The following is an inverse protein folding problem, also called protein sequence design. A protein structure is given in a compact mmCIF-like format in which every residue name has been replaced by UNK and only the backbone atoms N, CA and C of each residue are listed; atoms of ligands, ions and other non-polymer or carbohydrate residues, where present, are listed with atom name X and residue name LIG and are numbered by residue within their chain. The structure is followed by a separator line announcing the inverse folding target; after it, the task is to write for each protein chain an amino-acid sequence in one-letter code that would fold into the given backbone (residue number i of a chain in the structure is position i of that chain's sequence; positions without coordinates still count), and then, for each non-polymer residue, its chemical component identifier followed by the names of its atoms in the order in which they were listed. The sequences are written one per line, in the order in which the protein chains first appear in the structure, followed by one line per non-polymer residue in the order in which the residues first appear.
data_IF_730529451797
#
_entry.id   IF_730529451797
#
_cell.length_a   1.000
_cell.length_b   1.000
_cell.length_c   1.000
_cell.angle_alpha   90.00
_cell.angle_beta   90.00
_cell.angle_gamma   90.00
#
_symmetry.space_group_name_H-M   'P 1'
#
loop_
_entity.id
_entity.type
_entity.pdbx_description
1 polymer ?
#
# COMPACT_ATOMS: atom_id res chain seq x y z
N UNK A 1 20.18 -0.81 14.82
CA UNK A 1 20.22 0.43 13.87
C UNK A 1 20.88 1.64 15.03
N UNK A 2 21.92 2.25 13.94
CA UNK A 2 22.54 3.45 14.70
C UNK A 2 22.31 4.83 14.60
N UNK A 3 21.24 4.88 13.34
CA UNK A 3 20.52 6.30 13.69
C UNK A 3 19.12 6.37 13.76
N UNK A 4 18.62 7.41 14.77
CA UNK A 4 17.19 7.39 15.12
C UNK A 4 16.74 8.02 13.71
N UNK A 5 15.46 7.53 13.59
CA UNK A 5 14.51 7.99 12.61
C UNK A 5 13.08 8.16 12.22
N UNK A 6 12.36 8.55 11.83
CA UNK A 6 10.78 9.02 11.66
C UNK A 6 10.77 8.51 10.33
N UNK A 7 9.33 7.76 10.11
CA UNK A 7 8.91 8.18 8.82
C UNK A 7 9.90 7.08 7.43
N UNK A 8 10.48 6.31 8.18
CA UNK A 8 11.59 5.67 7.46
C UNK A 8 10.85 3.99 6.76
N UNK A 9 11.39 3.71 5.66
CA UNK A 9 11.02 2.58 5.24
C UNK A 9 11.52 0.99 5.83
N UNK A 10 10.93 0.05 5.88
CA UNK A 10 11.78 -1.13 5.62
C UNK A 10 11.04 -2.22 5.41
N UNK A 11 11.98 -2.74 4.45
CA UNK A 11 11.58 -3.89 3.98
C UNK A 11 12.33 -5.12 3.99
N UNK A 12 12.07 -6.55 3.85
CA UNK A 12 12.36 -7.79 4.63
C UNK A 12 12.73 -8.27 2.93
N UNK A 13 13.61 -8.99 2.92
CA UNK A 13 14.62 -9.49 1.56
C UNK A 13 15.41 -10.19 1.86
N UNK A 14 15.16 -11.48 1.81
CA UNK A 14 16.21 -12.81 1.70
C UNK A 14 15.86 -12.78 3.65
N UNK A 15 16.89 -12.73 4.00
CA UNK A 15 17.06 -12.77 5.40
C UNK A 15 17.59 -11.38 6.41
N UNK A 16 17.53 -10.79 5.51
CA UNK A 16 17.26 -9.10 5.74
C UNK A 16 16.82 -8.17 5.72
N UNK A 17 16.69 -7.04 6.98
CA UNK A 17 15.97 -5.66 7.08
C UNK A 17 16.16 -4.69 6.67
N UNK A 18 16.10 -4.42 5.65
CA UNK A 18 16.68 -3.08 4.86
C UNK A 18 15.78 -1.66 5.30
N UNK A 19 16.35 -0.66 5.90
CA UNK A 19 15.84 0.64 6.27
C UNK A 19 16.22 1.35 5.47
N UNK A 20 15.65 2.68 4.75
CA UNK A 20 15.68 3.72 3.98
C UNK A 20 15.23 5.07 4.42
N UNK A 21 15.49 6.34 4.37
CA UNK A 21 15.07 7.43 4.65
C UNK A 21 14.70 7.79 5.90
N UNK A 22 13.83 8.93 6.30
CA UNK A 22 13.45 8.81 7.60
C UNK A 22 14.62 9.28 8.18
N UNK A 23 15.91 9.74 8.38
CA UNK A 23 16.51 10.44 8.64
C UNK A 23 16.55 12.01 8.50
N UNK A 24 16.63 12.96 9.74
CA UNK A 24 16.30 14.14 9.66
C UNK A 24 17.38 14.80 8.05
N UNK A 25 17.27 16.60 8.05
CA UNK A 25 17.92 17.23 7.72
C UNK A 25 19.69 17.01 7.25
N UNK A 26 19.78 16.12 8.02
CA UNK A 26 21.58 15.93 8.21
C UNK A 26 21.48 14.18 7.26
N UNK A 27 20.97 13.59 6.53
CA UNK A 27 21.03 12.86 5.65
C UNK A 27 22.00 12.74 4.77
N UNK A 28 22.73 12.16 4.44
CA UNK A 28 23.49 11.37 3.48
C UNK A 28 24.23 9.94 3.11
N UNK A 29 24.82 9.88 2.28
CA UNK A 29 24.93 8.44 1.27
C UNK A 29 25.44 7.94 2.79
N UNK A 30 25.95 7.65 3.52
CA UNK A 30 26.25 7.28 4.98
C UNK A 30 25.38 6.58 6.43
N UNK A 31 24.38 7.77 5.71
CA UNK A 31 23.37 7.58 7.14
C UNK A 31 21.31 6.86 6.66
N UNK A 32 21.95 7.53 5.34
CA UNK A 32 20.47 7.26 4.85
C UNK A 32 19.86 5.87 4.72
N UNK A 33 21.14 4.92 4.56
CA UNK A 33 20.46 3.16 4.86
C UNK A 33 21.29 2.47 5.47
N UNK A 34 20.59 1.58 6.23
CA UNK A 34 21.00 0.56 7.06
C UNK A 34 20.25 -0.78 6.69
N UNK A 35 20.77 -1.90 7.07
CA UNK A 35 20.65 -3.24 7.11
C UNK A 35 21.09 -4.08 8.05
N UNK A 36 20.14 -5.09 8.15
CA UNK A 36 19.98 -5.48 9.50
C UNK A 36 20.23 -7.06 9.04
N UNK A 37 21.30 -7.44 9.21
CA UNK A 37 21.41 -9.30 8.85
C UNK A 37 20.68 -10.19 9.94
N UNK A 38 19.69 -10.79 10.13
CA UNK A 38 18.52 -11.40 10.95
C UNK A 38 19.91 -12.68 11.34
N UNK A 39 20.51 -13.51 10.73
CA UNK A 39 21.77 -14.44 11.07
C UNK A 39 22.67 -14.27 12.03
N UNK A 40 23.61 -12.91 11.50
CA UNK A 40 24.33 -12.13 12.35
C UNK A 40 24.12 -11.47 13.88
N UNK A 41 22.77 -10.74 13.30
CA UNK A 41 21.87 -9.85 14.40
C UNK A 41 22.91 -8.74 14.37
N UNK A 42 23.03 -8.43 13.38
CA UNK A 42 24.23 -7.17 13.41
C UNK A 42 23.85 -5.88 12.26
N UNK A 43 23.93 -4.65 12.65
CA UNK A 43 23.76 -3.53 11.49
C UNK A 43 24.36 -3.29 10.71
N UNK A 44 24.31 -3.14 9.38
CA UNK A 44 25.34 -2.58 8.62
C UNK A 44 24.94 -1.13 7.84
N UNK A 45 26.09 -0.05 7.83
CA UNK A 45 25.25 1.04 7.20
C UNK A 45 25.47 0.52 5.39
N UNK A 46 24.78 0.75 4.72
CA UNK A 46 24.50 0.38 3.19
C UNK A 46 24.78 2.27 2.71
N UNK A 47 26.19 2.16 1.78
CA UNK A 47 26.69 3.59 1.17
C UNK A 47 25.64 3.46 -0.06
N UNK A 48 25.12 4.24 0.09
CA UNK A 48 23.78 4.53 -1.15
C UNK A 48 23.99 5.89 -2.08
N UNK A 49 23.93 5.61 -3.43
CA UNK A 49 24.16 6.66 -4.32
C UNK A 49 22.30 7.08 -5.12
N UNK A 50 22.25 8.30 -4.27
CA UNK A 50 20.83 8.77 -4.90
C UNK A 50 21.05 10.11 -5.70
N UNK A 51 20.67 10.42 -6.86
CA UNK A 51 20.44 11.56 -7.13
C UNK A 51 19.78 12.62 -6.14
N UNK A 52 19.05 12.09 -5.58
CA UNK A 52 18.32 13.25 -4.80
C UNK A 52 17.87 12.22 -3.29
N UNK A 53 17.85 12.72 -1.95
CA UNK A 53 18.06 11.63 -0.89
C UNK A 53 16.49 12.15 -0.49
N UNK A 54 15.69 11.51 -0.37
CA UNK A 54 13.85 11.88 0.23
C UNK A 54 14.33 11.84 1.85
N UNK A 55 13.90 12.85 2.28
CA UNK A 55 13.43 12.71 3.67
C UNK A 55 12.50 11.21 4.01
N UNK A 56 11.45 11.86 3.46
CA UNK A 56 10.13 10.77 3.68
C UNK A 56 9.78 9.84 2.40
N UNK A 57 9.64 8.45 2.48
CA UNK A 57 9.08 7.84 1.62
C UNK A 57 7.80 6.87 2.45
N UNK A 58 6.58 7.59 1.36
CA UNK A 58 5.10 7.80 2.18
C UNK A 58 4.99 6.10 1.14
N UNK A 59 5.42 5.37 0.04
CA UNK A 59 5.20 4.11 0.13
C UNK A 59 6.21 3.08 -0.11
N UNK A 60 6.52 1.62 0.00
CA UNK A 60 7.19 1.15 -1.03
C UNK A 60 7.03 -0.81 -0.81
N UNK A 61 7.35 -1.06 -1.78
CA UNK A 61 6.98 -2.51 -2.40
C UNK A 61 8.37 -3.30 -2.62
N UNK A 62 8.39 -4.66 -2.20
CA UNK A 62 9.29 -5.32 -2.98
C UNK A 62 9.10 -6.65 -4.27
N UNK A 63 9.47 -6.76 -5.03
CA UNK A 63 9.23 -7.54 -6.23
C UNK A 63 10.00 -8.21 -6.09
N UNK A 64 9.68 -9.49 -6.57
CA UNK A 64 10.63 -10.31 -6.64
C UNK A 64 11.71 -11.01 -5.58
N UNK A 65 11.95 -10.19 -4.72
CA UNK A 65 12.93 -10.53 -3.61
C UNK A 65 14.14 -9.79 -4.09
N UNK A 66 14.01 -9.23 -4.63
CA UNK A 66 15.07 -8.35 -5.56
C UNK A 66 15.10 -6.54 -5.51
N UNK A 67 13.74 -6.13 -6.06
CA UNK A 67 13.74 -4.84 -6.63
C UNK A 67 12.64 -3.86 -5.24
N UNK A 68 13.26 -3.06 -4.73
CA UNK A 68 12.53 -2.26 -4.06
C UNK A 68 12.03 -1.29 -4.62
N UNK A 69 10.85 -0.85 -4.93
CA UNK A 69 9.80 0.56 -5.36
C UNK A 69 9.51 1.10 -4.28
N UNK A 70 10.00 2.59 -4.12
CA UNK A 70 9.28 3.93 -3.26
C UNK A 70 9.18 4.46 -3.83
N UNK A 71 8.25 5.44 -3.28
CA UNK A 71 7.79 6.89 -3.69
C UNK A 71 7.93 7.91 -2.83
N UNK A 72 8.68 8.87 -2.78
CA UNK A 72 8.73 10.24 -1.79
C UNK A 72 7.17 10.61 -1.97
N UNK A 73 6.98 11.95 -0.70
CA UNK A 73 6.13 12.67 -0.59
C UNK A 73 5.98 13.46 -1.98
N UNK A 74 6.84 13.88 -2.73
CA UNK A 74 6.74 14.80 -3.72
C UNK A 74 6.21 14.09 -5.04
N UNK A 75 6.28 12.35 -4.60
CA UNK A 75 5.47 11.20 -5.88
C UNK A 75 6.64 11.21 -6.74
N UNK A 76 7.74 11.03 -6.51
CA UNK A 76 8.97 10.66 -7.24
C UNK A 76 9.33 9.10 -6.85
N UNK A 77 9.41 8.66 -7.85
CA UNK A 77 10.03 6.85 -8.21
C UNK A 77 11.37 7.14 -7.65
N UNK A 78 11.64 5.87 -7.03
CA UNK A 78 12.74 5.52 -6.77
C UNK A 78 12.56 3.91 -6.51
N UNK A 79 14.05 3.13 -7.29
CA UNK A 79 13.83 1.52 -7.36
C UNK A 79 15.18 1.26 -7.18
N UNK A 80 15.33 0.26 -5.88
CA UNK A 80 16.73 -0.10 -4.98
C UNK A 80 16.85 -1.68 -5.87
N UNK A 81 17.90 -2.02 -5.84
CA UNK A 81 18.20 -3.39 -6.07
C UNK A 81 19.55 -3.68 -5.42
N UNK A 82 18.99 -4.87 -4.07
CA UNK A 82 20.36 -5.10 -3.04
C UNK A 82 21.33 -5.51 -3.65
N UNK A 83 21.20 -6.33 -4.93
CA UNK A 83 22.37 -7.17 -6.02
C UNK A 83 23.06 -5.99 -6.79
N UNK A 84 22.74 -4.98 -6.66
CA UNK A 84 23.49 -3.89 -7.24
C UNK A 84 23.88 -2.56 -6.93
N UNK A 85 23.40 -2.66 -5.15
CA UNK A 85 23.35 -1.50 -4.37
C UNK A 85 23.62 -0.30 -4.90
N UNK A 86 22.00 0.01 -5.49
CA UNK A 86 22.06 1.09 -6.72
C UNK A 86 20.72 1.50 -6.61
N UNK A 87 20.40 2.52 -6.36
CA UNK A 87 19.08 3.49 -6.34
C UNK A 87 19.14 4.42 -7.68
N UNK A 88 17.69 3.79 -8.38
CA UNK A 88 17.63 4.67 -9.85
C UNK A 88 16.79 5.18 -10.19
N UNK A 89 16.47 5.85 -10.23
CA UNK A 89 15.42 6.49 -11.11
C UNK A 89 14.35 6.52 -11.85
N UNK A 90 12.98 6.15 -12.51
CA UNK A 90 13.02 6.42 -13.91
C UNK A 90 12.45 7.45 -14.57
N UNK A 91 12.75 9.03 -13.91
CA UNK A 91 12.89 10.19 -14.26
C UNK A 91 11.39 10.56 -14.40
N UNK A 92 9.99 9.41 -14.22
CA UNK A 92 9.02 9.45 -14.66
C UNK A 92 7.85 10.36 -13.35
N UNK A 93 6.96 11.28 -13.56
CA UNK A 93 6.74 11.55 -12.42
C UNK A 93 5.12 10.71 -12.37
N UNK A 94 4.80 10.08 -11.22
CA UNK A 94 3.16 9.49 -11.22
C UNK A 94 2.45 9.70 -11.79
N UNK A 95 1.31 9.69 -13.19
CA UNK A 95 0.20 10.24 -13.47
C UNK A 95 -1.08 10.46 -13.14
N UNK A 96 -1.31 9.77 -11.47
CA UNK A 96 -2.00 9.89 -10.74
C UNK A 96 -2.04 10.37 -9.03
N UNK A 97 -1.24 11.59 -8.85
CA UNK A 97 -0.79 12.30 -7.29
C UNK A 97 -2.06 12.19 -6.52
N UNK A 98 -1.83 11.60 -5.10
CA UNK A 98 -2.89 11.07 -4.51
C UNK A 98 -2.46 9.99 -3.39
N UNK A 99 -3.24 9.78 -2.04
CA UNK A 99 -3.08 9.09 -1.13
C UNK A 99 -3.05 7.97 -1.57
N UNK A 100 -2.30 6.92 -1.96
CA UNK A 100 -2.17 5.07 -2.46
C UNK A 100 -1.14 4.09 -1.18
N UNK A 101 -2.17 4.06 -0.49
CA UNK A 101 -1.66 3.67 0.82
C UNK A 101 -1.76 1.57 0.33
N UNK A 102 -1.13 1.29 0.92
CA UNK A 102 -1.23 -0.33 1.00
C UNK A 102 -0.73 -0.95 -0.59
N UNK A 103 0.43 -0.83 -0.84
CA UNK A 103 0.64 -1.27 -2.17
C UNK A 103 1.14 -2.81 -1.89
N UNK A 104 0.54 -3.45 -3.20
CA UNK A 104 0.51 -4.89 -3.23
C UNK A 104 1.49 -5.31 -4.68
N UNK A 105 1.58 -6.70 -4.68
CA UNK A 105 2.57 -7.06 -5.73
C UNK A 105 1.36 -8.53 -6.29
N UNK A 106 0.95 -8.54 -7.65
CA UNK A 106 0.56 -9.71 -7.65
C UNK A 106 1.05 -10.32 -9.51
N UNK A 107 1.91 -11.15 -9.61
CA UNK A 107 2.90 -11.28 -10.71
C UNK A 107 3.38 -10.37 -10.79
N UNK A 108 3.55 -9.46 -11.42
CA UNK A 108 4.54 -8.48 -12.38
C UNK A 108 4.16 -7.14 -12.31
N UNK A 109 2.84 -7.29 -11.22
CA UNK A 109 1.70 -5.45 -11.80
C UNK A 109 1.75 -5.17 -10.21
N UNK A 110 1.57 -3.69 -9.98
CA UNK A 110 1.24 -3.67 -8.20
C UNK A 110 -0.13 -2.89 -8.49
N UNK A 111 -0.55 -3.38 -7.03
CA UNK A 111 -1.65 -2.99 -6.85
C UNK A 111 -2.01 -1.86 -5.51
N UNK A 112 -2.64 -0.77 -5.44
CA UNK A 112 -2.93 -0.43 -3.99
C UNK A 112 -4.29 0.33 -4.28
N UNK A 113 -4.33 1.00 -3.09
CA UNK A 113 -5.89 1.70 -2.65
C UNK A 113 -5.70 2.73 -3.35
N UNK A 114 -6.96 3.31 -4.26
CA UNK A 114 -7.25 4.71 -4.61
C UNK A 114 -8.38 5.39 -3.47
N UNK A 115 -8.72 6.75 -4.24
CA UNK A 115 -9.88 6.67 -3.50
C UNK A 115 -10.96 6.50 -4.02
N UNK A 116 -12.12 6.91 -2.74
CA UNK A 116 -13.52 6.94 -2.97
C UNK A 116 -13.81 5.04 -3.23
N UNK A 117 -12.91 4.16 -2.70
CA UNK A 117 -13.17 3.01 -2.43
C UNK A 117 -12.45 2.07 -3.31
N UNK A 118 -11.95 2.79 -4.98
CA UNK A 118 -11.28 2.62 -6.04
C UNK A 118 -9.98 1.83 -5.72
N UNK A 119 -9.74 0.63 -6.72
CA UNK A 119 -8.52 -0.33 -6.36
C UNK A 119 -7.93 -0.25 -7.84
N UNK A 120 -6.39 0.22 -7.51
CA UNK A 120 -5.31 1.13 -8.73
C UNK A 120 -4.67 -0.18 -8.89
N UNK A 121 -3.82 -0.25 -10.05
CA UNK A 121 -3.11 -1.17 -10.30
C UNK A 121 -2.35 -0.14 -11.48
N UNK A 122 -0.43 -0.66 -11.42
CA UNK A 122 0.24 -0.35 -12.78
C UNK A 122 1.00 -1.32 -13.08
N UNK A 123 1.90 -1.27 -14.67
CA UNK A 123 2.85 -2.18 -14.41
C UNK A 123 4.60 -1.09 -14.07
N UNK A 124 4.94 -1.36 -13.07
CA UNK A 124 6.40 -0.50 -13.21
C UNK A 124 7.21 -0.53 -13.78
N UNK A 125 7.44 -1.43 -15.26
CA UNK A 125 7.78 -1.12 -16.36
C UNK A 125 7.37 -0.05 -17.25
N UNK A 126 6.06 0.07 -17.51
CA UNK A 126 5.57 0.88 -18.00
C UNK A 126 5.48 2.51 -17.24
N UNK A 127 6.33 2.79 -16.05
CA UNK A 127 6.75 3.72 -15.89
C UNK A 127 5.21 5.11 -14.74
N UNK A 128 4.54 3.58 -13.97
CA UNK A 128 3.96 3.75 -12.98
C UNK A 128 2.60 4.71 -13.58
N UNK A 129 2.00 4.14 -14.69
CA UNK A 129 0.71 4.63 -15.08
C UNK A 129 -0.65 4.28 -14.49
N UNK A 130 -0.96 4.68 -13.96
CA UNK A 130 -2.15 3.65 -12.54
C UNK A 130 -3.24 3.91 -13.62
N UNK A 131 -3.94 2.70 -13.37
CA UNK A 131 -5.26 2.85 -13.72
C UNK A 131 -6.09 2.30 -12.83
N UNK A 132 -7.11 1.98 -13.33
CA UNK A 132 -8.43 1.75 -11.78
C UNK A 132 -8.62 0.35 -12.84
N UNK A 133 -8.73 -1.07 -11.59
CA UNK A 133 -9.14 -2.23 -11.95
C UNK A 133 -10.83 -2.43 -12.55
N UNK A 134 -11.39 -1.92 -13.08
CA UNK A 134 -13.05 -2.63 -13.89
C UNK A 134 -13.25 -3.80 -13.36
N UNK A 135 -15.06 -3.32 -13.70
CA UNK A 135 -15.96 -4.73 -12.87
C UNK A 135 -16.13 -4.48 -11.44
N UNK A 136 -15.87 -3.53 -10.39
CA UNK A 136 -15.70 -2.74 -9.34
C UNK A 136 -16.93 -2.15 -9.03
N UNK A 137 -17.70 -1.28 -9.85
CA UNK A 137 -18.22 -0.07 -9.81
C UNK A 137 -19.53 -0.32 -9.15
N UNK A 138 -20.30 -1.00 -9.36
CA UNK A 138 -21.56 -1.19 -8.14
C UNK A 138 -21.04 -1.61 -7.06
N UNK A 139 -19.94 -2.53 -6.65
CA UNK A 139 -19.57 -2.43 -5.08
C UNK A 139 -19.02 -1.17 -4.51
N UNK A 140 -18.36 -0.12 -5.47
CA UNK A 140 -17.88 1.20 -5.12
C UNK A 140 -19.04 2.17 -4.43
N UNK A 141 -20.45 1.71 -4.74
CA UNK A 141 -21.66 1.78 -4.26
C UNK A 141 -22.00 1.43 -2.75
N UNK A 142 -20.97 0.48 -2.47
CA UNK A 142 -21.18 0.03 -0.68
C UNK A 142 -20.33 1.13 0.02
N UNK A 143 -19.50 1.38 -0.58
CA UNK A 143 -18.79 2.46 0.53
C UNK A 143 -19.66 3.85 0.38
N UNK A 144 -20.55 3.39 0.00
CA UNK A 144 -21.11 5.35 0.17
C UNK A 144 -22.78 5.03 1.17
N UNK A 145 -22.60 5.70 2.44
CA UNK A 145 -23.32 5.86 3.45
C UNK A 145 -23.86 7.18 3.33
N UNK A 146 -25.02 7.61 4.15
CA UNK A 146 -25.83 8.84 4.33
C UNK A 146 -25.46 9.32 5.82
N UNK A 147 -25.30 10.72 6.02
CA UNK A 147 -25.23 11.43 6.95
C UNK A 147 -26.52 12.09 7.17
N UNK A 148 -26.83 12.01 8.59
CA UNK A 148 -27.68 13.98 8.46
C UNK A 148 -27.55 14.28 9.64
N UNK A 149 -26.82 15.03 9.30
CA UNK A 149 -26.28 16.55 10.03
C UNK A 149 -27.83 17.35 10.93
N UNK A 150 -27.66 17.75 11.89
CA UNK A 150 -28.63 18.20 12.73
C UNK A 150 -29.35 19.01 11.47
N UNK A 151 -30.99 18.91 11.48
CA UNK A 151 -31.65 19.70 10.16
C UNK A 151 -31.23 20.14 9.43
N UNK A 152 -30.51 19.47 8.94
CA UNK A 152 -30.28 19.20 6.89
C UNK A 152 -30.37 18.28 6.58
N UNK A 153 -30.37 18.36 4.72
CA UNK A 153 -30.54 16.83 4.25
C UNK A 153 -29.54 16.11 4.54
N UNK A 154 -30.14 14.95 4.35
CA UNK A 154 -28.24 13.72 4.08
C UNK A 154 -28.02 14.01 3.05
N UNK A 155 -26.35 14.41 3.67
CA UNK A 155 -25.55 13.96 2.59
C UNK A 155 -25.32 12.91 2.20
N UNK A 156 -25.25 12.15 1.09
CA UNK A 156 -24.57 11.04 0.58
C UNK A 156 -22.29 10.99 1.16
N UNK A 157 -22.41 9.99 1.74
CA UNK A 157 -20.63 10.29 2.01
C UNK A 157 -20.29 8.94 1.65
N UNK A 158 -18.52 8.94 0.57
CA UNK A 158 -18.48 7.78 0.73
C UNK A 158 -17.44 7.58 1.41
N UNK A 159 -16.98 6.47 1.63
CA UNK A 159 -15.54 5.74 2.58
C UNK A 159 -14.52 4.79 2.03
N UNK A 160 -14.00 4.81 2.13
CA UNK A 160 -12.61 4.37 1.69
C UNK A 160 -12.23 2.98 2.11
N UNK A 161 -11.30 2.00 1.59
CA UNK A 161 -11.18 1.62 1.79
C UNK A 161 -9.98 1.36 2.99
N UNK A 162 -10.47 0.50 4.59
CA UNK A 162 -9.27 1.00 5.31
C UNK A 162 -7.87 0.21 5.07
N UNK A 163 -7.68 -1.09 4.37
CA UNK A 163 -6.81 -2.06 4.11
C UNK A 163 -6.73 -2.73 2.86
N UNK A 164 -5.84 -2.61 1.95
CA UNK A 164 -5.52 -3.86 1.28
C UNK A 164 -4.61 -4.72 1.27
N UNK A 165 -4.67 -6.01 1.27
CA UNK A 165 -3.70 -6.83 0.91
C UNK A 165 -4.32 -8.10 0.03
N UNK A 166 -3.40 -8.86 0.05
CA UNK A 166 -3.19 -10.30 -0.57
C UNK A 166 -3.17 -11.48 -0.14
N UNK A 167 -4.53 -12.69 -0.63
CA UNK A 167 -3.82 -14.27 0.10
C UNK A 167 -3.30 -14.53 -1.05
N UNK A 168 -3.09 -15.87 -0.31
CA UNK A 168 -1.95 -16.77 -1.18
C UNK A 168 -2.39 -17.26 -2.27
N UNK A 169 -3.71 -16.88 -2.88
CA UNK A 169 -3.96 -17.39 -3.87
C UNK A 169 -3.92 -16.41 -5.12
N UNK A 170 -3.25 -15.25 -4.44
CA UNK A 170 -2.95 -13.59 -5.29
C UNK A 170 -4.64 -13.25 -5.65
N UNK A 171 -5.30 -13.52 -4.69
CA UNK A 171 -7.10 -12.25 -4.62
C UNK A 171 -6.45 -11.12 -3.86
N UNK A 172 -6.87 -10.34 -3.93
CA UNK A 172 -6.65 -9.16 -3.76
C UNK A 172 -7.98 -8.83 -2.85
N UNK A 173 -7.51 -8.77 -1.08
CA UNK A 173 -8.57 -9.26 -0.09
C UNK A 173 -8.37 -7.86 0.48
N UNK A 174 -9.29 -6.66 0.63
CA UNK A 174 -10.26 -5.69 1.16
C UNK A 174 -10.72 -5.45 2.43
N UNK A 175 -10.77 -4.66 3.05
CA UNK A 175 -11.15 -4.13 3.89
C UNK A 175 -11.90 -3.04 4.47
N UNK A 176 -12.78 -2.31 4.98
CA UNK A 176 -13.85 -1.32 5.19
C UNK A 176 -14.34 -1.24 5.94
N UNK A 177 -14.96 -0.12 7.04
CA UNK A 177 -15.56 0.18 7.97
C UNK A 177 -16.97 0.18 7.27
N UNK A 178 -18.31 -0.51 7.47
CA UNK A 178 -19.73 -0.25 6.89
C UNK A 178 -20.19 0.93 7.59
N UNK A 179 -20.30 2.36 7.24
CA UNK A 179 -20.99 3.60 7.79
C UNK A 179 -22.06 3.34 8.66
N UNK A 180 -23.07 2.31 8.00
CA UNK A 180 -24.33 2.12 8.61
C UNK A 180 -24.26 0.96 10.02
N UNK A 181 -23.49 -0.03 9.75
CA UNK A 181 -23.71 -0.79 10.97
C UNK A 181 -22.77 -0.92 12.05
N UNK A 182 -21.78 -0.57 11.72
CA UNK A 182 -20.50 -0.51 12.85
C UNK A 182 -19.74 -1.57 12.59
N UNK A 183 -19.58 -2.76 11.85
CA UNK A 183 -19.58 -3.84 11.01
C UNK A 183 -17.82 -3.60 10.51
N UNK A 184 -16.65 -3.45 10.38
CA UNK A 184 -16.15 -3.73 9.70
C UNK A 184 -16.36 -5.15 8.81
N UNK A 185 -16.20 -4.62 7.31
CA UNK A 185 -16.62 -5.70 5.89
C UNK A 185 -14.93 -5.82 5.32
N UNK A 186 -14.98 -7.16 4.55
CA UNK A 186 -14.15 -7.76 3.64
C UNK A 186 -14.53 -7.94 2.77
N UNK A 187 -14.11 -8.37 1.64
CA UNK A 187 -14.39 -8.99 0.17
C UNK A 187 -12.76 -9.18 -0.46
N UNK A 188 -12.87 -11.04 -0.96
CA UNK A 188 -11.91 -11.21 -2.01
C UNK A 188 -12.36 -10.93 -3.37
N UNK A 189 -11.73 -10.67 -3.72
CA UNK A 189 -11.49 -10.30 -5.38
C UNK A 189 -10.25 -10.57 -6.22
N UNK A 190 -10.80 -11.35 -6.99
CA UNK A 190 -10.36 -12.43 -7.88
C UNK A 190 -10.19 -11.21 -9.33
N UNK A 191 -8.57 -11.59 -9.57
CA UNK A 191 -8.16 -10.44 -10.86
C UNK A 191 -7.94 -11.12 -12.03
N UNK A 192 -8.61 -10.58 -13.36
CA UNK A 192 -8.59 -11.23 -15.05
C UNK A 192 -8.09 -9.82 -15.96
N UNK A 193 -6.91 -10.41 -16.46
CA UNK A 193 -6.64 -9.53 -17.48
C UNK A 193 -7.00 -10.10 -18.36
N UNK A 194 -8.22 -8.36 -18.81
CA UNK A 194 -8.36 -8.77 -20.00
C UNK A 194 -8.10 -8.08 -21.72
N UNK A 195 -8.23 -8.93 -22.72
CA UNK A 195 -7.52 -8.29 -24.50
C UNK A 195 -6.37 -7.84 -24.32
N UNK A 196 -5.51 -8.55 -24.20
CA UNK A 196 -4.24 -8.45 -24.47
C UNK A 196 -3.33 -7.53 -23.86
N UNK A 197 -3.73 -7.73 -22.72
CA UNK A 197 -2.94 -7.28 -21.48
C UNK A 197 -3.06 -5.96 -21.11
N UNK A 198 -3.83 -4.74 -21.53
CA UNK A 198 -4.22 -3.29 -21.39
C UNK A 198 -4.75 -2.96 -20.24
N UNK A 199 -5.94 -4.04 -19.61
CA UNK A 199 -7.02 -4.05 -18.55
C UNK A 199 -6.85 -4.75 -17.71
N UNK A 200 -7.41 -4.97 -16.16
CA UNK A 200 -7.60 -5.41 -15.37
C UNK A 200 -9.02 -5.62 -14.99
N UNK A 201 -9.61 -6.77 -14.78
CA UNK A 201 -11.03 -6.40 -14.21
C UNK A 201 -10.97 -7.74 -13.03
N UNK A 202 -11.90 -6.80 -11.93
CA UNK A 202 -11.74 -7.40 -10.67
C UNK A 202 -13.40 -8.14 -10.76
N UNK A 203 -13.31 -9.45 -9.97
CA UNK A 203 -14.78 -10.25 -9.56
C UNK A 203 -14.74 -10.64 -8.10
N UNK A 204 -15.67 -10.15 -7.72
CA UNK A 204 -16.05 -10.43 -6.24
C UNK A 204 -16.13 -11.84 -5.65
N UNK A 205 -15.26 -12.19 -5.23
CA UNK A 205 -15.47 -13.79 -4.89
C UNK A 205 -16.19 -14.29 -3.38
N UNK A 206 -16.11 -12.56 -2.65
CA UNK A 206 -16.88 -13.14 -1.28
C UNK A 206 -16.90 -12.17 -0.47
N UNK A 207 -17.96 -11.59 -0.32
CA UNK A 207 -18.14 -10.29 0.74
C UNK A 207 -18.98 -10.57 2.19
N UNK A 208 -18.73 -9.81 3.23
CA UNK A 208 -19.61 -10.05 4.14
C UNK A 208 -18.79 -9.15 5.62
N UNK A 209 -19.58 -9.01 6.53
CA UNK A 209 -19.00 -8.70 7.45
C UNK A 209 -18.42 -9.52 8.47
N UNK A 210 -16.92 -9.25 8.88
CA UNK A 210 -16.06 -9.87 9.39
C UNK A 210 -15.45 -9.83 11.20
N UNK A 211 -16.13 -8.56 11.00
CA UNK A 211 -16.25 -7.91 12.86
C UNK A 211 -17.24 -6.87 13.32
N UNK A 212 -17.71 -7.05 14.30
CA UNK A 212 -19.17 -5.96 14.64
C UNK A 212 -18.27 -5.30 16.00
N UNK A 213 -18.55 -4.02 16.09
CA UNK A 213 -18.16 -3.06 16.85
C UNK A 213 -19.03 -3.65 18.17
N UNK A 214 -18.62 -3.17 19.42
CA UNK A 214 -19.49 -3.17 20.62
C UNK A 214 -20.08 -1.63 20.31
N UNK A 215 -21.06 -0.75 20.15
CA UNK A 215 -21.64 0.55 20.62
C UNK A 215 -21.65 1.01 21.65
N UNK A 216 -20.56 0.50 22.94
CA UNK A 216 -20.17 0.74 23.94
C UNK A 216 -18.68 1.13 24.32
N UNK A 217 -17.95 0.25 23.21
CA UNK A 217 -16.97 1.13 23.36
C UNK A 217 -16.61 2.30 23.27
N UNK A 218 -15.85 2.90 24.23
CA UNK A 218 -15.54 4.11 24.75
C UNK A 218 -13.79 4.77 23.34
N UNK A 219 -14.18 4.04 21.66
CA UNK A 219 -12.90 4.30 21.43
C UNK A 219 -13.86 4.54 19.70
N UNK A 220 -12.96 5.78 18.85
CA UNK A 220 -13.78 5.58 17.41
C UNK A 220 -14.67 4.73 17.10
N UNK A 221 -15.72 5.30 16.67
CA UNK A 221 -16.70 4.44 16.00
C UNK A 221 -15.99 4.10 14.50
N UNK A 222 -14.84 3.55 14.35
CA UNK A 222 -14.50 2.93 13.84
C UNK A 222 -12.98 1.75 13.61
N UNK A 223 -12.90 0.60 13.11
CA UNK A 223 -11.87 -0.35 13.13
C UNK A 223 -11.09 0.29 12.27
N UNK A 224 -9.58 0.01 12.45
CA UNK A 224 -8.56 0.60 11.49
C UNK A 224 -7.94 -1.29 11.64
N UNK A 225 -7.62 -1.85 10.43
CA UNK A 225 -6.84 -2.86 10.06
C UNK A 225 -5.26 -2.60 9.98
N UNK A 226 -4.46 -2.85 10.87
CA UNK A 226 -3.13 -2.84 10.91
C UNK A 226 -2.22 -3.66 9.97
N UNK A 227 -2.48 -5.38 10.40
CA UNK A 227 -2.01 -6.34 9.36
C UNK A 227 -3.17 -7.33 9.69
N UNK A 228 -3.29 -8.16 8.13
CA UNK A 228 -3.90 -9.21 8.15
C UNK A 228 -3.38 -10.32 7.56
N UNK A 229 -3.17 -11.43 8.10
CA UNK A 229 -2.63 -13.04 8.04
C UNK A 229 -3.08 -13.53 7.72
N UNK A 230 -2.89 -14.83 6.54
CA UNK A 230 -3.69 -15.75 6.37
C UNK A 230 -3.21 -17.44 7.49
N UNK A 231 -3.76 -17.20 7.66
CA UNK A 231 -3.64 -18.45 8.87
C UNK A 231 -3.91 -20.27 8.45
N UNK A 232 -3.11 -21.11 8.15
CA UNK A 232 -3.52 -22.17 7.51
C UNK A 232 -4.58 -23.11 8.96
N UNK A 233 -5.79 -23.46 8.52
CA UNK A 233 -6.35 -24.19 9.85
C UNK A 233 -6.60 -25.61 9.37
#
# INVERSE_FOLDING_TARGET
MYVPRASAMACLIGKKIYVFGGCGDEADSLNWAEVFDLETQTWEVLFVFTPKMPLNIEHSVVIDKELVYAVDDEGQDFSYSPSNCLFWTSGKTDSKPGHRSDWCVIGKLLFCRGSRGRILWCDPDDGFDWEEVKGLEDFQDSFCGSIQPWGLAKTKVQYDINKLCTDPAGNIVIFWNNPDSLELWSAVISLKSCNGGGEIKGNIEWSGAVFKLDPLSKSSYSVNVLYSAYVNA
#
